data_IF_923096328863
#
_entry.id   IF_923096328863
#
_cell.length_a   1.000
_cell.length_b   1.000
_cell.length_c   1.000
_cell.angle_alpha   90.00
_cell.angle_beta   90.00
_cell.angle_gamma   90.00
#
_symmetry.space_group_name_H-M   'P 1'
#
loop_
_entity.id
_entity.type
_entity.pdbx_description
1 polymer ?
#
# COMPACT_ATOMS: atom_id res chain seq x y z
N UNK A 1 -11.52 -11.86 2.69
CA UNK A 1 -12.91 -11.88 3.15
C UNK A 1 -12.57 -12.69 4.63
N UNK A 2 -13.47 -12.48 5.62
CA UNK A 2 -12.82 -12.91 6.68
C UNK A 2 -13.27 -14.68 6.56
N UNK A 3 -12.24 -15.73 7.25
CA UNK A 3 -12.38 -16.44 7.24
C UNK A 3 -13.69 -17.03 8.31
N UNK A 4 -14.06 -16.37 9.04
CA UNK A 4 -14.53 -16.39 10.35
C UNK A 4 -16.45 -15.39 10.24
N UNK A 5 -16.65 -15.33 8.74
CA UNK A 5 -17.97 -14.50 8.20
C UNK A 5 -19.14 -16.01 8.30
N UNK A 6 -20.43 -15.13 8.80
CA UNK A 6 -21.40 -15.89 8.73
C UNK A 6 -22.38 -15.79 7.74
N UNK A 7 -21.61 -14.67 6.81
CA UNK A 7 -22.21 -14.37 5.43
C UNK A 7 -20.86 -14.23 4.21
N UNK A 8 -20.28 -15.15 3.98
CA UNK A 8 -19.62 -15.52 3.05
C UNK A 8 -20.21 -14.87 1.86
N UNK A 9 -20.86 -15.18 0.94
CA UNK A 9 -21.37 -14.80 -0.29
C UNK A 9 -21.56 -13.14 -0.68
N UNK A 10 -22.68 -12.51 0.78
CA UNK A 10 -22.76 -11.58 0.51
C UNK A 10 -22.15 -10.63 0.89
N UNK A 11 -21.20 -10.50 1.78
CA UNK A 11 -19.37 -10.12 1.81
C UNK A 11 -18.78 -10.33 0.33
N UNK A 12 -19.02 -11.34 -0.16
CA UNK A 12 -18.13 -11.48 -1.39
C UNK A 12 -18.77 -10.34 -2.29
N UNK A 13 -20.26 -10.49 -2.45
CA UNK A 13 -21.28 -9.83 -3.38
C UNK A 13 -21.12 -8.16 -3.10
N UNK A 14 -21.04 -7.67 -1.78
CA UNK A 14 -20.73 -6.72 -1.02
C UNK A 14 -19.33 -5.95 -2.05
N UNK A 15 -18.18 -6.69 -1.87
CA UNK A 15 -17.08 -6.37 -2.32
C UNK A 15 -17.04 -6.00 -3.77
N UNK A 16 -17.94 -7.08 -4.37
CA UNK A 16 -17.91 -6.39 -5.90
C UNK A 16 -18.17 -5.34 -6.08
N UNK A 17 -19.83 -5.10 -5.56
CA UNK A 17 -20.11 -3.76 -5.50
C UNK A 17 -19.48 -2.70 -5.48
N UNK A 18 -18.45 -2.69 -4.33
CA UNK A 18 -17.40 -1.32 -3.55
C UNK A 18 -16.21 -1.16 -4.88
N UNK A 19 -16.28 -2.12 -5.11
CA UNK A 19 -14.87 -1.98 -6.44
C UNK A 19 -15.59 -2.04 -8.03
N UNK A 20 -16.74 -2.13 -8.09
CA UNK A 20 -17.24 -1.67 -9.49
C UNK A 20 -17.07 -0.30 -9.98
N UNK A 21 -17.41 -0.28 -11.02
CA UNK A 21 -17.16 1.11 -12.15
C UNK A 21 -17.39 2.04 -11.43
N UNK A 22 -18.70 2.33 -11.14
CA UNK A 22 -19.82 3.68 -10.84
C UNK A 22 -18.87 3.78 -9.25
N UNK A 23 -19.08 3.14 -8.47
CA UNK A 23 -18.34 3.14 -6.89
C UNK A 23 -16.74 3.63 -7.16
N UNK A 24 -15.85 3.40 -7.79
CA UNK A 24 -14.50 3.63 -8.24
C UNK A 24 -14.82 5.09 -8.50
N UNK A 25 -15.77 5.69 -9.21
CA UNK A 25 -15.60 6.66 -9.69
C UNK A 25 -15.73 7.95 -8.73
N UNK A 26 -17.09 7.71 -7.93
CA UNK A 26 -17.49 8.29 -6.77
C UNK A 26 -16.15 8.27 -5.71
N UNK A 27 -15.32 7.12 -5.40
CA UNK A 27 -13.91 7.09 -4.17
C UNK A 27 -12.84 8.21 -4.79
N UNK A 28 -12.87 8.25 -6.47
CA UNK A 28 -11.90 8.76 -7.02
C UNK A 28 -12.38 10.51 -6.71
N UNK A 29 -13.39 10.71 -7.38
CA UNK A 29 -13.98 12.43 -7.74
C UNK A 29 -14.50 12.55 -6.38
N UNK A 30 -14.96 12.15 -5.14
CA UNK A 30 -15.28 12.93 -3.65
C UNK A 30 -14.31 12.21 -3.34
N UNK A 31 -13.79 11.31 -3.08
CA UNK A 31 -12.95 10.81 -2.19
C UNK A 31 -11.23 11.09 -2.67
N UNK A 32 -11.09 11.24 -3.79
CA UNK A 32 -9.29 11.37 -3.95
C UNK A 32 -8.80 10.53 -4.32
N UNK A 33 -8.90 9.39 -4.15
CA UNK A 33 -8.82 8.02 -4.13
C UNK A 33 -8.63 7.46 -5.49
N UNK A 34 -7.24 7.12 -5.67
CA UNK A 34 -7.06 6.86 -7.30
C UNK A 34 -7.71 5.27 -7.50
N UNK A 35 -8.16 5.20 -8.72
CA UNK A 35 -9.26 4.26 -9.34
C UNK A 35 -8.30 2.70 -9.97
N UNK A 36 -8.70 1.76 -9.23
CA UNK A 36 -7.71 0.49 -9.64
C UNK A 36 -8.33 0.01 -11.31
N UNK A 37 -9.54 0.75 -11.91
CA UNK A 37 -9.71 -0.14 -13.04
C UNK A 37 -9.23 0.88 -13.88
N UNK A 38 -8.08 0.43 -14.58
CA UNK A 38 -7.29 1.39 -15.94
C UNK A 38 -8.46 2.41 -17.08
N UNK A 39 -9.06 1.51 -17.41
CA UNK A 39 -9.87 1.96 -17.85
C UNK A 39 -10.60 3.72 -17.82
N UNK A 40 -11.17 3.27 -16.22
CA UNK A 40 -11.00 4.95 -16.25
C UNK A 40 -10.14 6.06 -16.18
N UNK A 41 -9.19 5.84 -16.00
CA UNK A 41 -8.19 6.81 -16.56
C UNK A 41 -8.47 7.25 -17.88
N UNK A 42 -8.98 6.55 -18.66
CA UNK A 42 -9.20 7.13 -20.11
C UNK A 42 -10.64 8.12 -20.51
N UNK A 43 -11.38 7.72 -19.58
CA UNK A 43 -12.71 8.71 -19.33
C UNK A 43 -12.40 9.97 -19.26
N UNK A 44 -12.58 11.23 -20.48
CA UNK A 44 -12.63 12.12 -20.39
C UNK A 44 -13.05 13.22 -19.01
N UNK A 45 -14.15 12.82 -18.53
CA UNK A 45 -14.82 12.87 -17.26
C UNK A 45 -13.76 13.32 -15.76
N UNK A 46 -13.39 11.75 -15.91
CA UNK A 46 -12.43 11.57 -14.80
C UNK A 46 -11.17 12.47 -14.78
N UNK A 47 -10.40 12.54 -16.23
CA UNK A 47 -9.34 13.21 -16.01
C UNK A 47 -9.55 14.87 -16.23
N UNK A 48 -10.60 15.29 -16.41
CA UNK A 48 -11.30 16.75 -15.99
C UNK A 48 -11.41 16.93 -14.53
N UNK A 49 -11.76 16.19 -13.84
CA UNK A 49 -11.69 15.97 -11.89
C UNK A 49 -10.99 15.56 -11.71
N UNK A 50 -9.95 15.28 -12.07
CA UNK A 50 -8.87 14.31 -11.26
C UNK A 50 -7.43 14.75 -12.25
N UNK A 51 -7.27 15.87 -11.93
CA UNK A 51 -5.64 16.47 -12.98
C UNK A 51 -4.76 15.88 -12.63
N UNK A 52 -4.22 15.24 -11.93
CA UNK A 52 -2.89 14.57 -11.43
C UNK A 52 -3.67 13.30 -12.17
N UNK A 53 -3.93 12.48 -13.06
CA UNK A 53 -4.44 11.15 -13.22
C UNK A 53 -3.41 10.78 -14.19
N UNK A 54 -3.24 10.87 -15.40
CA UNK A 54 -1.81 11.43 -16.19
C UNK A 54 -0.35 10.68 -15.16
N UNK A 55 -0.32 11.18 -13.98
CA UNK A 55 1.06 11.35 -13.17
C UNK A 55 0.88 9.98 -12.32
N UNK A 56 -0.66 9.62 -12.37
CA UNK A 56 -0.65 8.88 -11.30
C UNK A 56 -0.96 7.43 -11.89
N UNK A 57 -1.13 7.32 -12.81
CA UNK A 57 -1.25 6.16 -13.66
C UNK A 57 0.16 5.62 -14.34
N UNK A 58 0.92 6.58 -14.44
CA UNK A 58 2.65 6.82 -14.74
C UNK A 58 3.18 5.99 -13.38
N UNK A 59 2.73 6.58 -12.32
CA UNK A 59 3.56 6.31 -11.01
C UNK A 59 2.99 4.77 -10.85
N UNK A 60 1.93 4.13 -11.18
CA UNK A 60 1.40 2.80 -10.98
C UNK A 60 2.05 2.02 -11.97
N UNK A 61 1.97 2.39 -13.17
CA UNK A 61 2.89 1.72 -14.05
C UNK A 61 4.43 1.30 -14.11
N UNK A 62 4.83 2.32 -13.06
CA UNK A 62 6.36 1.75 -12.80
C UNK A 62 6.54 1.68 -11.21
N UNK A 63 5.76 1.54 -10.47
CA UNK A 63 5.38 1.25 -8.82
C UNK A 63 6.86 0.20 -8.29
N UNK A 64 7.24 0.38 -7.43
CA UNK A 64 8.47 -0.44 -6.96
C UNK A 64 7.21 -1.26 -5.28
N UNK A 65 6.60 -2.49 -5.45
CA UNK A 65 6.45 -3.10 -4.28
C UNK A 65 7.28 -3.22 -3.07
N UNK A 66 6.86 -3.10 -2.36
CA UNK A 66 7.58 -3.57 -1.00
C UNK A 66 7.41 -4.71 -0.33
N UNK A 67 8.73 -5.23 0.08
CA UNK A 67 9.04 -7.08 0.28
C UNK A 67 7.83 -7.71 0.79
N UNK A 68 7.84 -8.95 0.03
CA UNK A 68 6.14 -9.48 -0.01
C UNK A 68 7.22 -10.76 1.11
N UNK A 69 6.80 -10.82 2.37
CA UNK A 69 7.01 -11.19 3.35
C UNK A 69 6.18 -11.60 4.78
N UNK A 70 6.21 -12.53 5.47
CA UNK A 70 4.68 -13.07 6.41
C UNK A 70 5.32 -11.74 7.46
N UNK A 71 7.07 -11.76 7.70
CA UNK A 71 7.62 -11.09 8.66
C UNK A 71 6.97 -9.47 7.93
N UNK A 72 6.60 -8.97 7.12
CA UNK A 72 6.58 -7.45 7.00
C UNK A 72 6.41 -6.40 7.54
N UNK A 73 5.35 -6.59 8.73
CA UNK A 73 5.59 -5.43 9.48
C UNK A 73 6.79 -5.63 10.66
N UNK A 74 7.27 -6.59 11.03
CA UNK A 74 8.67 -6.47 11.94
C UNK A 74 9.76 -5.86 10.73
N UNK A 75 9.64 -6.27 9.34
CA UNK A 75 11.13 -5.33 8.60
C UNK A 75 10.56 -3.80 8.40
N UNK A 76 9.01 -3.52 8.43
CA UNK A 76 8.58 -2.11 7.92
C UNK A 76 8.95 -1.63 9.52
N UNK A 77 8.85 -2.14 11.07
CA UNK A 77 8.81 -1.40 12.22
C UNK A 77 10.63 -1.02 12.15
N UNK A 78 11.46 -2.35 12.17
CA UNK A 78 12.98 -2.23 11.94
C UNK A 78 13.48 -1.03 11.34
N UNK A 79 13.27 -0.98 9.92
CA UNK A 79 13.02 0.27 9.08
C UNK A 79 13.02 1.63 9.45
N UNK A 80 11.64 1.69 10.45
CA UNK A 80 10.51 3.05 10.17
C UNK A 80 11.45 3.56 11.39
N UNK A 81 11.70 2.94 12.57
CA UNK A 81 12.63 2.82 14.04
C UNK A 81 13.90 3.58 13.87
N UNK A 82 15.03 2.62 12.59
CA UNK A 82 16.42 2.97 12.68
C UNK A 82 16.50 3.97 11.88
N UNK A 83 15.38 4.48 10.95
CA UNK A 83 15.04 5.90 10.24
C UNK A 83 14.88 7.18 10.95
N UNK A 84 14.25 7.21 12.58
CA UNK A 84 13.74 8.09 13.56
C UNK A 84 14.47 8.81 14.53
N UNK A 85 15.07 9.93 15.13
CA UNK A 85 14.55 10.98 14.12
C UNK A 85 15.37 10.91 13.02
N UNK A 86 14.95 11.63 11.42
CA UNK A 86 15.69 11.59 10.66
C UNK A 86 17.01 12.53 10.67
N UNK A 87 16.98 13.78 11.63
CA UNK A 87 17.86 14.73 12.05
C UNK A 87 18.86 14.16 12.98
N UNK A 88 18.85 12.46 13.06
CA UNK A 88 20.37 12.07 14.05
C UNK A 88 20.19 10.96 13.52
N UNK A 89 20.17 10.04 11.83
CA UNK A 89 20.29 9.18 11.00
C UNK A 89 21.97 9.58 10.47
N UNK A 90 23.19 8.52 11.05
CA UNK A 90 24.10 8.12 10.75
C UNK A 90 24.16 7.14 9.57
N UNK A 91 24.03 7.54 8.12
CA UNK A 91 23.73 6.37 7.28
C UNK A 91 24.47 5.22 7.22
N UNK A 92 25.84 4.86 7.40
CA UNK A 92 26.85 4.06 7.31
C UNK A 92 26.20 2.57 8.29
N UNK A 93 25.78 3.38 9.60
CA UNK A 93 25.59 2.31 10.90
C UNK A 93 23.93 1.82 10.63
N UNK A 94 23.53 3.13 10.31
CA UNK A 94 22.10 2.50 10.15
C UNK A 94 21.72 1.47 9.36
N UNK A 95 22.24 1.68 8.05
CA UNK A 95 21.93 0.51 6.63
C UNK A 95 22.88 -0.53 7.71
N UNK A 96 23.44 -0.64 8.34
CA UNK A 96 23.84 -1.89 9.08
C UNK A 96 23.10 -2.65 10.19
N UNK A 97 22.89 -1.67 10.74
CA UNK A 97 21.53 -1.88 11.87
C UNK A 97 19.83 -2.51 11.31
N UNK A 98 19.91 -1.86 10.02
CA UNK A 98 18.47 -2.36 9.24
C UNK A 98 18.58 -3.89 8.68
N UNK A 99 20.17 -4.22 8.30
CA UNK A 99 20.08 -5.38 7.66
C UNK A 99 20.04 -6.33 8.86
N UNK A 100 20.55 -6.13 9.82
CA UNK A 100 21.17 -7.06 11.07
C UNK A 100 19.55 -7.15 11.46
N UNK A 101 18.38 -6.17 11.66
CA UNK A 101 17.46 -6.10 12.36
C UNK A 101 16.52 -6.86 10.88
N UNK A 102 16.52 -7.10 10.27
CA UNK A 102 15.90 -7.79 9.05
C UNK A 102 15.90 -8.60 8.91
N UNK A 103 17.31 -9.57 9.06
CA UNK A 103 17.86 -10.85 9.03
C UNK A 103 16.93 -11.59 10.57
N UNK A 104 17.06 -10.77 11.43
CA UNK A 104 16.18 -11.42 12.75
C UNK A 104 15.13 -11.72 12.67
N UNK A 105 14.22 -10.63 12.25
CA UNK A 105 12.97 -10.34 12.09
C UNK A 105 12.03 -11.49 10.58
N UNK A 106 13.59 -12.11 9.85
CA UNK A 106 13.34 -12.95 9.49
C UNK A 106 13.11 -15.13 9.28
N UNK A 107 14.19 -14.49 10.53
CA UNK A 107 14.43 -15.87 11.63
C UNK A 107 13.18 -15.82 12.53
N UNK A 108 12.70 -14.76 13.22
CA UNK A 108 11.50 -14.47 13.91
C UNK A 108 12.33 -14.48 15.61
N UNK A 109 13.93 -14.28 15.15
CA UNK A 109 14.08 -13.74 16.33
C UNK A 109 14.03 -12.06 16.61
N UNK A 110 14.95 -11.65 17.62
CA UNK A 110 14.85 -10.38 18.19
C UNK A 110 13.84 -9.63 19.11
N UNK A 111 13.69 -8.55 19.28
CA UNK A 111 12.43 -7.79 19.63
C UNK A 111 12.41 -6.67 19.19
N UNK A 112 10.75 -6.38 18.86
CA UNK A 112 10.55 -5.36 18.31
C UNK A 112 10.36 -4.34 19.10
N UNK A 113 11.20 -3.46 18.88
CA UNK A 113 11.49 -1.57 19.14
C UNK A 113 10.44 -1.35 19.44
#
# INVERSE_FOLDING_TARGET
MSAYSRHPDLAFEAALCLRNRENQLTAALDGGLPPTLRALYDEPAFKKAYPFSEEVLAALESASVRPITPAYQNVSIAISHTLSPPSEIDPKSAIGTIREQIDQALRSEGVIP
#
